data_IF_954446186145
#
_entry.id   IF_954446186145
#
_cell.length_a   1.000
_cell.length_b   1.000
_cell.length_c   1.000
_cell.angle_alpha   90.00
_cell.angle_beta   90.00
_cell.angle_gamma   90.00
#
_symmetry.space_group_name_H-M   'P 1'
#
loop_
_entity.id
_entity.type
_entity.pdbx_description
1 polymer ?
#
# COMPACT_ATOMS: atom_id res chain seq x y z
N UNK A 1 -10.52 3.91 21.33
CA UNK A 1 -11.65 3.61 20.67
C UNK A 1 -11.18 4.52 19.31
N UNK A 2 -10.42 4.28 18.25
CA UNK A 2 -10.66 5.52 17.21
C UNK A 2 -11.80 4.96 15.87
N UNK A 3 -12.52 5.65 15.67
CA UNK A 3 -13.67 5.94 15.09
C UNK A 3 -13.22 6.32 13.54
N UNK A 4 -13.30 5.63 12.30
CA UNK A 4 -13.36 5.95 10.97
C UNK A 4 -14.14 6.69 10.63
N UNK A 5 -14.05 8.29 10.19
CA UNK A 5 -14.87 8.82 9.79
C UNK A 5 -14.35 8.58 8.13
N UNK A 6 -15.64 7.98 7.19
CA UNK A 6 -15.96 7.90 5.97
C UNK A 6 -17.06 9.01 5.90
N UNK A 7 -16.37 9.72 4.33
CA UNK A 7 -17.31 11.03 4.53
C UNK A 7 -18.44 11.09 3.29
N UNK A 8 -19.74 11.66 3.84
CA UNK A 8 -21.08 11.81 3.19
C UNK A 8 -20.37 12.27 1.82
N UNK A 9 -20.94 11.62 0.71
CA UNK A 9 -20.70 12.11 -0.69
C UNK A 9 -21.41 11.59 -1.33
N UNK A 10 -22.81 11.93 -1.55
CA UNK A 10 -23.70 11.10 -3.00
C UNK A 10 -23.25 11.55 -4.14
N UNK A 11 -22.85 10.83 -5.10
CA UNK A 11 -22.09 11.15 -6.52
C UNK A 11 -22.02 10.26 -7.65
N UNK A 12 -22.37 10.70 -8.79
CA UNK A 12 -23.27 10.42 -10.18
C UNK A 12 -22.35 9.17 -10.59
N UNK A 13 -22.73 7.82 -10.79
CA UNK A 13 -21.83 7.20 -11.68
C UNK A 13 -22.78 6.00 -12.13
N UNK A 14 -23.04 5.59 -13.16
CA UNK A 14 -24.25 5.27 -14.30
C UNK A 14 -23.86 3.75 -14.21
N UNK A 15 -23.61 3.09 -12.77
CA UNK A 15 -23.35 1.79 -12.14
C UNK A 15 -25.39 1.42 -11.58
N UNK A 16 -25.65 1.39 -12.12
CA UNK A 16 -27.12 0.93 -11.21
C UNK A 16 -26.70 -0.62 -10.69
N UNK A 17 -26.92 -0.41 -9.36
CA UNK A 17 -26.65 -1.62 -8.69
C UNK A 17 -27.31 -1.80 -7.90
N UNK A 18 -28.43 -2.93 -8.40
CA UNK A 18 -29.25 -3.76 -7.14
C UNK A 18 -29.08 -3.99 -6.20
N UNK A 19 -29.79 -3.30 -5.12
CA UNK A 19 -29.57 -3.71 -3.31
C UNK A 19 -28.72 -5.02 -3.26
N UNK A 20 -28.02 -4.92 -2.76
CA UNK A 20 -26.80 -6.51 -2.43
C UNK A 20 -26.74 -6.54 -0.71
N UNK A 21 -26.58 -7.96 -1.00
CA UNK A 21 -26.39 -8.67 0.41
C UNK A 21 -24.99 -9.57 0.77
N UNK A 22 -24.49 -9.50 2.02
CA UNK A 22 -23.11 -9.98 1.74
C UNK A 22 -23.43 -10.92 3.18
N UNK A 23 -22.98 -12.25 3.17
CA UNK A 23 -22.69 -12.96 4.24
C UNK A 23 -21.57 -12.92 5.27
N UNK A 24 -21.17 -12.17 6.11
CA UNK A 24 -20.01 -11.76 6.76
C UNK A 24 -19.50 -13.07 7.68
N UNK A 25 -20.51 -14.16 7.90
CA UNK A 25 -20.30 -15.60 8.47
C UNK A 25 -19.10 -16.31 7.45
N UNK A 26 -19.24 -15.61 5.98
CA UNK A 26 -18.41 -17.18 5.14
C UNK A 26 -17.47 -16.15 4.80
N UNK A 27 -17.42 -14.94 4.87
CA UNK A 27 -16.61 -13.91 4.16
C UNK A 27 -15.63 -12.83 5.24
N UNK A 28 -14.51 -12.58 4.91
CA UNK A 28 -13.93 -11.65 5.33
C UNK A 28 -14.71 -10.08 5.56
N UNK A 29 -14.88 -10.00 6.70
CA UNK A 29 -15.09 -8.23 7.00
C UNK A 29 -14.77 -6.87 6.47
N UNK A 30 -13.04 -7.32 6.31
CA UNK A 30 -12.44 -6.16 6.44
C UNK A 30 -12.07 -6.54 4.84
N UNK A 31 -12.61 -7.29 3.97
CA UNK A 31 -11.90 -7.31 2.60
C UNK A 31 -13.46 -6.51 1.93
N UNK A 32 -14.67 -7.16 2.66
CA UNK A 32 -15.67 -6.41 1.83
C UNK A 32 -15.58 -5.43 1.89
N UNK A 33 -15.68 -4.57 3.30
CA UNK A 33 -15.61 -3.51 3.62
C UNK A 33 -14.32 -2.68 2.66
N UNK A 34 -13.50 -3.16 2.42
CA UNK A 34 -12.70 -2.83 1.68
C UNK A 34 -13.18 -2.48 -0.51
N UNK A 35 -13.71 -3.53 -0.35
CA UNK A 35 -14.11 -3.65 -1.56
C UNK A 35 -15.28 -2.51 -1.82
N UNK A 36 -16.36 -2.38 -0.76
CA UNK A 36 -17.46 -1.70 -0.68
C UNK A 36 -16.46 -0.06 -0.58
N UNK A 37 -15.70 0.42 -0.08
CA UNK A 37 -15.43 1.68 -0.06
C UNK A 37 -14.74 2.21 -1.68
N UNK A 38 -13.90 0.64 -2.32
CA UNK A 38 -13.63 1.01 -4.05
C UNK A 38 -14.31 1.35 -4.81
N UNK A 39 -15.73 0.90 -4.37
CA UNK A 39 -16.99 0.99 -5.28
C UNK A 39 -17.91 2.14 -4.61
N UNK A 40 -17.16 2.58 -3.74
CA UNK A 40 -17.90 4.19 -3.54
C UNK A 40 -19.12 4.05 -2.43
N UNK A 41 -19.06 3.32 -2.07
CA UNK A 41 -20.68 2.87 -1.04
C UNK A 41 -20.05 3.62 0.41
N UNK A 42 -21.39 3.95 0.86
CA UNK A 42 -21.10 4.87 1.97
C UNK A 42 -22.13 4.37 3.23
N UNK A 43 -21.57 4.66 4.28
CA UNK A 43 -22.17 4.24 5.75
C UNK A 43 -22.38 5.82 6.26
N UNK A 44 -23.74 5.44 7.00
CA UNK A 44 -24.41 6.88 7.55
C UNK A 44 -23.55 7.23 8.65
N UNK A 45 -23.48 6.79 9.76
CA UNK A 45 -22.51 6.55 11.21
C UNK A 45 -21.47 5.47 11.19
N UNK A 46 -19.96 5.57 11.68
CA UNK A 46 -18.91 5.16 12.21
C UNK A 46 -19.35 3.85 13.33
N UNK A 47 -20.41 4.29 13.60
CA UNK A 47 -21.00 3.31 14.87
C UNK A 47 -22.32 2.60 14.04
N UNK A 48 -22.14 2.81 13.07
CA UNK A 48 -23.19 1.48 12.64
C UNK A 48 -22.76 -0.05 12.62
N UNK A 49 -21.61 -0.04 12.02
CA UNK A 49 -21.32 -1.54 11.61
C UNK A 49 -20.06 -1.76 12.32
N UNK A 50 -20.82 -3.28 13.55
CA UNK A 50 -20.48 -3.51 14.80
C UNK A 50 -19.61 -5.11 14.74
N UNK A 51 -18.42 -5.34 15.51
CA UNK A 51 -17.94 -6.67 15.44
C UNK A 51 -18.88 -7.67 14.96
N UNK A 52 -19.98 -8.12 15.70
CA UNK A 52 -20.69 -9.40 15.78
C UNK A 52 -21.70 -9.52 14.70
N UNK A 53 -21.98 -8.14 13.56
CA UNK A 53 -22.45 -8.40 12.51
C UNK A 53 -22.53 -9.45 11.72
N UNK A 54 -23.54 -10.10 11.40
CA UNK A 54 -23.51 -11.52 10.55
C UNK A 54 -23.55 -11.03 8.82
N UNK A 55 -24.22 -9.97 8.64
CA UNK A 55 -24.88 -9.42 6.94
C UNK A 55 -24.24 -8.02 7.26
N UNK A 56 -24.17 -7.55 5.79
CA UNK A 56 -24.01 -6.02 5.19
C UNK A 56 -24.77 -6.52 3.68
N UNK A 57 -25.53 -4.87 3.99
CA UNK A 57 -26.22 -4.91 2.62
C UNK A 57 -26.09 -3.42 2.48
N UNK A 58 -26.03 -3.25 1.16
CA UNK A 58 -26.35 -1.87 0.32
C UNK A 58 -27.45 -1.83 -0.28
N UNK A 59 -28.16 -0.65 0.24
CA UNK A 59 -28.78 -0.13 -0.93
C UNK A 59 -28.73 0.31 -2.04
N UNK A 60 -29.94 0.59 -2.71
CA UNK A 60 -29.59 0.74 -4.39
C UNK A 60 -28.85 2.58 -4.36
N UNK A 61 -29.03 3.00 -3.22
CA UNK A 61 -28.52 4.35 -3.20
C UNK A 61 -27.13 5.03 -2.84
N UNK A 62 -26.12 3.14 -2.42
CA UNK A 62 -24.98 3.05 -2.27
C UNK A 62 -24.66 3.13 -0.82
N UNK A 63 -25.93 3.32 0.05
CA UNK A 63 -26.13 3.30 1.37
C UNK A 63 -25.88 1.61 1.89
N UNK A 64 -24.79 1.62 3.11
CA UNK A 64 -24.35 0.37 3.48
C UNK A 64 -25.11 0.36 5.41
N UNK A 65 -25.76 -0.64 5.56
CA UNK A 65 -25.97 -0.88 6.77
C UNK A 65 -25.96 -2.43 7.00
N UNK A 66 -25.98 -2.73 8.27
CA UNK A 66 -25.48 -3.97 8.95
C UNK A 66 -26.75 -4.56 9.96
N UNK A 67 -26.73 -5.89 9.84
CA UNK A 67 -27.53 -6.33 11.09
C UNK A 67 -27.56 -7.84 11.53
N UNK A 68 -28.03 -8.13 12.62
CA UNK A 68 -27.35 -9.77 13.49
C UNK A 68 -28.82 -10.32 12.62
N UNK A 69 -29.71 -9.81 11.98
CA UNK A 69 -30.79 -11.43 12.02
C UNK A 69 -31.15 -10.74 10.63
N UNK A 70 -31.21 -11.81 9.87
CA UNK A 70 -31.58 -11.57 8.68
C UNK A 70 -33.26 -11.17 8.29
N UNK A 71 -34.03 -10.56 8.73
CA UNK A 71 -35.02 -9.78 8.71
C UNK A 71 -35.25 -9.33 7.45
N UNK A 72 -35.89 -10.53 6.64
CA UNK A 72 -36.85 -9.76 5.11
C UNK A 72 -35.65 -9.71 4.26
N UNK A 73 -34.96 -10.77 3.35
CA UNK A 73 -34.12 -10.20 2.00
C UNK A 73 -34.70 -10.15 1.20
N UNK A 74 -35.83 -9.82 0.71
CA UNK A 74 -36.90 -9.72 -0.51
C UNK A 74 -36.24 -8.19 -1.31
N UNK A 75 -35.88 -9.19 -2.55
CA UNK A 75 -35.15 -7.39 -3.24
C UNK A 75 -33.65 -7.11 -3.10
N UNK A 76 -33.10 -8.41 -2.22
CA UNK A 76 -31.48 -8.54 -2.58
C UNK A 76 -31.01 -9.43 -2.78
N UNK A 77 -29.70 -9.08 -3.64
CA UNK A 77 -28.99 -10.12 -4.45
C UNK A 77 -27.63 -10.27 -3.78
N UNK A 78 -27.27 -11.72 -3.42
CA UNK A 78 -26.43 -12.20 -2.47
C UNK A 78 -25.31 -11.94 -3.30
N UNK A 79 -24.47 -11.48 -2.81
CA UNK A 79 -22.89 -11.46 -3.46
C UNK A 79 -21.90 -11.75 -2.67
N UNK A 80 -20.91 -12.59 -2.88
CA UNK A 80 -19.38 -12.98 -2.01
C UNK A 80 -18.21 -11.80 -2.82
N UNK A 81 -17.24 -12.33 -1.58
CA UNK A 81 -16.10 -11.30 -1.60
C UNK A 81 -15.88 -11.13 -3.56
N UNK A 82 -15.66 -12.42 -3.86
CA UNK A 82 -15.11 -12.62 -5.22
C UNK A 82 -15.72 -11.64 -6.42
N UNK A 83 -17.46 -11.85 -6.18
CA UNK A 83 -18.18 -11.10 -7.26
C UNK A 83 -17.63 -9.37 -6.75
N UNK A 84 -18.05 -8.93 -5.55
CA UNK A 84 -17.64 -7.81 -5.10
C UNK A 84 -15.81 -7.28 -5.54
N UNK A 85 -15.32 -8.31 -6.16
CA UNK A 85 -13.78 -7.71 -6.03
C UNK A 85 -13.76 -7.31 -7.85
N UNK A 86 -14.62 -8.30 -8.63
CA UNK A 86 -15.31 -8.38 -10.08
C UNK A 86 -15.51 -6.84 -10.34
N UNK A 87 -17.15 -6.64 -9.59
CA UNK A 87 -17.26 -5.31 -9.26
C UNK A 87 -16.73 -4.21 -9.09
N UNK A 88 -15.41 -4.43 -8.46
CA UNK A 88 -14.32 -3.35 -8.36
C UNK A 88 -13.42 -3.27 -10.16
N UNK A 89 -13.34 -4.91 -10.14
CA UNK A 89 -12.72 -4.41 -11.49
C UNK A 89 -13.15 -3.49 -12.39
N UNK A 90 -14.32 -4.16 -12.83
CA UNK A 90 -15.80 -3.28 -13.63
C UNK A 90 -15.51 -1.64 -13.45
N UNK A 91 -15.80 -1.20 -11.76
CA UNK A 91 -15.75 0.31 -12.27
C UNK A 91 -14.87 0.75 -12.42
N UNK A 92 -13.05 0.66 -12.11
CA UNK A 92 -12.04 1.24 -12.10
C UNK A 92 -11.58 1.64 -13.92
N UNK A 93 -12.67 0.68 -14.69
CA UNK A 93 -12.36 1.00 -15.86
C UNK A 93 -11.18 0.90 -16.79
N UNK A 94 -9.75 -0.23 -15.99
CA UNK A 94 -8.50 -0.44 -16.25
C UNK A 94 -8.51 -1.50 -17.45
N UNK A 95 -8.07 -1.44 -18.87
CA UNK A 95 -7.67 -2.28 -19.53
C UNK A 95 -6.71 -3.48 -19.35
N UNK A 96 -6.38 -3.18 -18.17
CA UNK A 96 -4.83 -3.97 -17.51
C UNK A 96 -5.87 -5.55 -16.91
N UNK A 97 -6.67 -5.31 -16.49
CA UNK A 97 -7.50 -6.32 -15.95
C UNK A 97 -8.28 -6.90 -16.41
N UNK A 98 -8.19 -7.01 -18.28
CA UNK A 98 -8.22 -8.39 -19.03
C UNK A 98 -7.83 -9.33 -18.55
N UNK A 99 -8.46 -10.17 -19.11
CA UNK A 99 -8.15 -12.15 -18.18
C UNK A 99 -8.22 -12.76 -19.61
N UNK A 100 -9.01 -12.25 -20.55
CA UNK A 100 -9.27 -12.47 -22.03
C UNK A 100 -8.70 -12.03 -22.80
N UNK A 101 -8.03 -12.44 -24.04
CA UNK A 101 -8.51 -12.20 -25.29
C UNK A 101 -8.60 -12.23 -26.97
N UNK A 102 -9.61 -11.92 -27.11
CA UNK A 102 -10.41 -12.18 -28.57
C UNK A 102 -9.80 -12.41 -30.21
N UNK A 103 -9.98 -13.38 -30.92
CA UNK A 103 -9.50 -13.43 -32.49
C UNK A 103 -9.09 -12.31 -32.87
N UNK A 104 -9.94 -10.90 -32.70
CA UNK A 104 -9.04 -9.63 -33.33
C UNK A 104 -8.33 -9.09 -32.45
N UNK A 105 -8.11 -9.47 -31.14
CA UNK A 105 -6.87 -8.86 -30.12
C UNK A 105 -7.98 -7.46 -29.23
N UNK A 106 -9.02 -7.83 -28.82
CA UNK A 106 -9.86 -6.84 -27.84
C UNK A 106 -10.05 -7.26 -26.77
N UNK A 107 -9.78 -6.78 -25.74
CA UNK A 107 -9.42 -6.96 -24.22
C UNK A 107 -10.47 -7.14 -23.59
N UNK A 108 -10.99 -8.59 -23.11
CA UNK A 108 -11.94 -9.15 -22.20
C UNK A 108 -11.44 -9.30 -20.73
N UNK A 109 -12.73 -9.00 -19.79
CA UNK A 109 -12.88 -9.57 -18.92
C UNK A 109 -14.37 -10.49 -18.65
N UNK A 110 -13.95 -11.63 -18.25
CA UNK A 110 -14.65 -12.90 -17.74
C UNK A 110 -14.68 -12.77 -16.39
N UNK A 111 -16.41 -12.67 -16.00
CA UNK A 111 -16.44 -13.00 -14.14
C UNK A 111 -16.47 -14.26 -14.13
N UNK A 112 -16.59 -14.57 -12.73
CA UNK A 112 -16.80 -15.90 -12.05
C UNK A 112 -17.85 -16.49 -12.71
N UNK A 113 -19.58 -15.57 -13.12
CA UNK A 113 -20.51 -16.21 -13.50
C UNK A 113 -20.70 -16.02 -15.12
N UNK A 114 -19.16 -16.36 -15.33
CA UNK A 114 -19.08 -16.51 -17.04
C UNK A 114 -20.02 -15.34 -18.22
N UNK A 115 -20.19 -14.26 -17.32
CA UNK A 115 -20.55 -12.81 -17.88
C UNK A 115 -19.37 -12.20 -18.96
N UNK A 116 -19.23 -11.56 -19.86
CA UNK A 116 -18.12 -11.01 -20.70
C UNK A 116 -18.41 -9.68 -20.99
N UNK A 117 -17.63 -9.44 -20.72
CA UNK A 117 -17.02 -7.31 -20.71
C UNK A 117 -15.92 -7.17 -21.46
N UNK A 118 -16.28 -6.52 -22.91
CA UNK A 118 -15.12 -6.15 -23.37
C UNK A 118 -14.68 -4.50 -23.31
N UNK A 119 -13.57 -4.17 -23.50
CA UNK A 119 -12.96 -3.15 -22.97
C UNK A 119 -13.10 -1.98 -24.66
N UNK A 120 -13.61 -0.90 -25.02
CA UNK A 120 -13.65 -0.07 -26.00
C UNK A 120 -14.32 -0.56 -27.05
N UNK A 121 -14.77 -1.94 -27.06
CA UNK A 121 -14.67 -2.29 -28.60
C UNK A 121 -16.35 -1.48 -28.78
N UNK A 122 -16.46 -1.02 -29.89
CA UNK A 122 -17.72 -0.82 -30.70
C UNK A 122 -18.50 0.41 -29.75
N UNK A 123 -18.01 1.56 -29.05
CA UNK A 123 -18.76 2.08 -28.00
C UNK A 123 -18.06 3.79 -29.06
N UNK A 124 -19.43 4.30 -29.63
CA UNK A 124 -19.56 4.98 -30.29
C UNK A 124 -18.66 6.46 -29.85
N UNK A 125 -17.89 6.45 -28.59
CA UNK A 125 -17.84 7.54 -28.06
C UNK A 125 -16.12 7.51 -27.49
N UNK A 126 -15.73 6.11 -28.32
CA UNK A 126 -14.52 5.48 -27.65
C UNK A 126 -14.31 5.77 -26.33
N UNK A 127 -15.14 5.78 -25.46
CA UNK A 127 -14.56 5.55 -23.74
C UNK A 127 -13.88 4.72 -23.44
N UNK A 128 -12.70 4.73 -22.57
CA UNK A 128 -12.03 3.51 -21.84
C UNK A 128 -13.13 3.13 -20.63
N UNK A 129 -14.05 2.09 -21.48
CA UNK A 129 -14.74 1.59 -20.47
C UNK A 129 -15.17 -0.18 -20.95
N UNK A 130 -15.61 -0.52 -19.76
CA UNK A 130 -15.75 -2.02 -19.94
C UNK A 130 -17.67 -2.20 -20.23
N UNK A 131 -17.75 -3.00 -21.56
CA UNK A 131 -18.81 -2.56 -21.84
C UNK A 131 -19.42 -4.28 -21.75
N UNK A 132 -20.50 -4.64 -21.19
CA UNK A 132 -21.44 -5.79 -21.35
C UNK A 132 -21.27 -6.86 -22.82
N UNK A 133 -20.93 -7.74 -22.89
CA UNK A 133 -21.16 -7.96 -24.35
C UNK A 133 -21.44 -9.45 -24.51
N UNK A 134 -22.11 -10.24 -25.56
CA UNK A 134 -22.45 -11.54 -25.63
C UNK A 134 -21.08 -12.03 -25.76
N UNK A 135 -21.22 -13.31 -25.69
CA UNK A 135 -19.77 -14.37 -25.54
C UNK A 135 -20.37 -15.01 -26.94
N UNK A 136 -21.29 -14.84 -27.57
CA UNK A 136 -21.50 -15.68 -29.01
C UNK A 136 -20.75 -15.33 -30.39
N UNK A 137 -20.19 -16.27 -30.87
CA UNK A 137 -19.08 -15.94 -31.65
C UNK A 137 -17.87 -15.45 -31.71
N UNK A 138 -17.34 -15.27 -30.29
CA UNK A 138 -15.75 -14.92 -29.43
C UNK A 138 -15.15 -16.21 -29.74
N UNK A 139 -14.07 -15.88 -29.97
CA UNK A 139 -13.11 -17.05 -29.31
C UNK A 139 -12.36 -16.39 -28.79
N UNK A 140 -12.25 -16.52 -27.06
CA UNK A 140 -11.60 -16.01 -25.81
C UNK A 140 -10.62 -17.25 -25.40
N UNK A 141 -9.06 -16.55 -25.56
CA UNK A 141 -8.18 -16.93 -25.26
C UNK A 141 -7.35 -16.20 -23.55
N UNK A 142 -7.76 -17.45 -22.80
CA UNK A 142 -7.26 -17.14 -21.75
C UNK A 142 -5.80 -15.89 -21.48
N UNK A 143 -5.71 -14.62 -21.22
CA UNK A 143 -4.48 -14.07 -20.58
C UNK A 143 -3.49 -14.87 -19.95
N UNK A 144 -2.62 -15.66 -19.96
CA UNK A 144 -1.36 -15.83 -19.25
C UNK A 144 -1.08 -14.40 -18.53
N UNK A 145 -1.51 -14.32 -17.45
CA UNK A 145 -0.22 -12.83 -16.59
C UNK A 145 0.13 -14.08 -16.07
N UNK A 146 1.83 -14.16 -16.64
CA UNK A 146 2.83 -14.29 -16.25
C UNK A 146 2.89 -14.01 -14.56
N UNK A 147 2.22 -15.09 -13.58
CA UNK A 147 2.51 -14.34 -12.17
C UNK A 147 4.12 -13.60 -11.77
N UNK A 148 4.65 -13.69 -12.75
CA UNK A 148 6.17 -13.20 -12.44
C UNK A 148 6.29 -11.86 -13.35
N UNK A 149 5.31 -11.64 -14.16
CA UNK A 149 5.57 -10.16 -14.95
C UNK A 149 4.46 -8.75 -13.71
N UNK A 150 4.84 -8.90 -12.11
CA UNK A 150 4.84 -7.57 -11.91
C UNK A 150 6.55 -7.04 -12.52
N UNK A 151 6.11 -6.22 -13.57
CA UNK A 151 7.01 -4.43 -13.72
C UNK A 151 7.82 -5.97 -15.18
N UNK A 152 7.10 -5.25 -16.38
CA UNK A 152 7.69 -4.69 -17.23
C UNK A 152 6.74 -3.49 -17.73
N UNK A 153 7.31 -2.38 -17.07
CA UNK A 153 7.27 -1.18 -16.94
C UNK A 153 8.92 -0.92 -17.43
N UNK A 154 9.27 -0.99 -19.09
CA UNK A 154 10.82 -0.59 -19.28
C UNK A 154 10.95 1.25 -18.33
N UNK A 155 10.96 0.91 -17.44
CA UNK A 155 11.85 2.14 -16.37
C UNK A 155 13.06 1.66 -16.99
N UNK A 156 13.85 2.45 -17.73
CA UNK A 156 15.16 2.03 -17.25
C UNK A 156 15.19 2.32 -15.71
N UNK A 157 15.68 1.54 -14.78
CA UNK A 157 15.68 1.27 -13.42
C UNK A 157 17.34 2.34 -13.62
N UNK A 158 17.07 3.45 -13.82
CA UNK A 158 18.45 4.03 -12.95
C UNK A 158 18.42 4.25 -11.73
N UNK A 159 19.46 3.32 -11.17
CA UNK A 159 19.82 3.33 -9.82
C UNK A 159 20.21 4.59 -9.35
N UNK A 160 19.12 5.64 -8.99
CA UNK A 160 19.36 6.67 -8.32
C UNK A 160 20.15 6.20 -6.94
N UNK A 161 20.70 6.71 -6.35
CA UNK A 161 21.98 7.00 -4.77
C UNK A 161 20.32 7.68 -3.92
N UNK A 162 19.54 6.87 -3.54
CA UNK A 162 18.52 7.80 -2.62
C UNK A 162 17.14 6.97 -2.49
N UNK A 163 17.04 5.98 -3.39
CA UNK A 163 15.53 5.54 -3.65
C UNK A 163 15.67 3.84 -2.60
N UNK A 164 16.63 3.45 -1.31
CA UNK A 164 16.59 2.44 -1.04
C UNK A 164 15.45 2.71 0.60
N UNK A 165 15.18 3.84 0.78
CA UNK A 165 14.16 4.09 1.86
C UNK A 165 12.79 4.36 1.76
N UNK A 166 12.28 4.21 -0.06
CA UNK A 166 10.58 4.79 0.15
C UNK A 166 10.39 3.23 0.71
N UNK A 167 8.98 4.47 0.94
CA UNK A 167 8.07 3.12 1.34
C UNK A 167 6.30 3.38 0.51
N UNK A 168 5.79 2.75 -0.12
CA UNK A 168 4.65 2.67 -0.60
C UNK A 168 3.80 3.53 0.03
N UNK A 169 3.13 3.96 -0.59
CA UNK A 169 1.86 5.23 0.46
C UNK A 169 1.16 4.44 1.08
N UNK A 170 0.40 2.92 1.39
CA UNK A 170 -0.35 2.44 1.73
C UNK A 170 0.58 2.21 3.46
N UNK A 171 1.69 1.94 3.36
CA UNK A 171 2.52 1.74 4.44
C UNK A 171 3.20 3.45 5.00
N UNK A 172 3.30 4.21 4.25
CA UNK A 172 3.34 5.72 4.72
C UNK A 172 1.63 6.08 5.43
N UNK A 173 0.91 5.88 4.95
CA UNK A 173 -0.31 6.14 5.54
C UNK A 173 -0.86 5.33 6.76
N UNK A 174 -0.69 4.11 6.92
CA UNK A 174 -0.05 3.25 8.28
C UNK A 174 0.61 3.67 9.03
N UNK A 175 1.95 4.07 8.65
CA UNK A 175 2.82 5.02 9.43
C UNK A 175 2.48 6.22 10.16
N UNK A 176 1.74 6.79 9.92
CA UNK A 176 0.75 8.27 9.93
C UNK A 176 -0.20 7.94 11.20
N UNK A 177 -0.92 6.90 10.69
CA UNK A 177 -2.51 6.67 11.51
C UNK A 177 -1.23 6.36 13.02
N UNK A 178 -0.18 5.22 12.92
CA UNK A 178 0.96 5.24 14.21
C UNK A 178 1.57 5.50 14.95
N UNK A 179 1.03 7.15 14.65
CA UNK A 179 1.75 8.52 14.37
C UNK A 179 3.21 8.77 14.63
N UNK A 180 3.82 7.61 13.41
CA UNK A 180 5.18 7.94 12.86
C UNK A 180 5.51 8.97 11.45
N UNK A 181 6.55 9.64 11.98
CA UNK A 181 6.75 10.62 11.08
C UNK A 181 7.21 10.05 10.17
N UNK A 182 6.03 10.60 8.94
CA UNK A 182 6.80 10.71 7.24
C UNK A 182 7.02 11.73 6.70
N UNK A 183 7.75 11.45 5.56
CA UNK A 183 8.05 12.76 4.99
C UNK A 183 7.50 12.22 3.36
N UNK A 184 7.36 13.42 2.73
CA UNK A 184 7.02 13.35 1.35
C UNK A 184 8.11 14.44 0.43
N UNK A 185 7.74 13.44 -0.81
CA UNK A 185 8.11 14.14 -1.81
C UNK A 185 7.82 14.16 -3.14
N UNK A 186 8.27 15.02 -4.23
CA UNK A 186 7.49 15.15 -5.50
C UNK A 186 8.84 15.01 -6.49
N UNK A 187 8.45 14.18 -7.94
CA UNK A 187 8.26 14.64 -9.11
C UNK A 187 8.92 15.63 -9.63
N UNK A 188 10.19 16.45 -9.78
CA UNK A 188 11.33 15.67 -10.01
C UNK A 188 12.20 15.41 -8.62
N UNK A 189 12.69 13.91 -8.56
CA UNK A 189 13.06 13.50 -7.14
C UNK A 189 14.37 14.34 -6.71
N UNK A 190 14.18 15.19 -5.75
CA UNK A 190 15.93 15.86 -5.06
C UNK A 190 15.31 15.28 -3.59
N UNK A 191 16.81 14.77 -2.84
CA UNK A 191 17.15 14.62 -2.20
C UNK A 191 16.96 15.66 -0.61
N UNK A 192 17.18 16.95 -1.04
CA UNK A 192 17.07 18.10 -0.03
C UNK A 192 15.62 18.64 -0.01
N UNK A 193 14.44 17.68 -0.62
CA UNK A 193 13.22 18.73 -1.01
C UNK A 193 12.06 17.61 0.50
N UNK A 194 12.36 16.95 0.89
CA UNK A 194 11.50 16.14 1.87
C UNK A 194 11.12 17.03 2.98
N UNK A 195 9.72 16.88 3.37
CA UNK A 195 8.77 17.68 3.69
C UNK A 195 8.29 16.43 4.99
N UNK A 196 8.50 16.83 6.30
CA UNK A 196 7.20 16.38 7.28
C UNK A 196 5.45 16.09 6.83
N UNK A 197 5.16 15.44 7.05
CA UNK A 197 3.48 15.56 6.61
C UNK A 197 2.77 15.49 8.09
N UNK A 198 2.39 16.70 8.46
CA UNK A 198 1.42 17.23 9.79
C UNK A 198 0.16 16.52 9.51
N UNK A 199 -0.08 15.62 9.62
CA UNK A 199 -1.54 15.18 9.78
C UNK A 199 -2.93 16.19 9.80
N UNK A 200 -2.30 16.90 11.24
CA UNK A 200 -2.72 17.67 11.89
C UNK A 200 -3.05 19.17 11.10
N UNK A 201 -2.38 19.51 10.11
CA UNK A 201 -2.47 20.83 9.40
C UNK A 201 -2.69 20.44 8.01
N UNK A 202 -2.08 19.32 7.07
CA UNK A 202 -1.99 19.12 5.94
C UNK A 202 -2.92 18.89 5.33
N UNK A 203 -3.78 19.45 4.20
CA UNK A 203 -4.89 18.81 3.72
C UNK A 203 -4.17 17.61 2.77
N UNK A 204 -4.16 16.31 2.59
CA UNK A 204 -3.80 15.84 1.90
C UNK A 204 -4.90 14.60 1.63
N UNK A 205 -5.39 14.35 0.14
CA UNK A 205 -6.43 13.21 -0.16
C UNK A 205 -5.67 12.13 0.63
N UNK A 206 -6.40 11.34 0.85
CA UNK A 206 -6.11 9.33 0.99
C UNK A 206 -6.11 8.98 0.33
N UNK A 207 -6.25 9.35 -1.38
CA UNK A 207 -5.93 9.30 -3.09
C UNK A 207 -4.26 9.00 -3.43
N UNK A 208 -4.06 10.78 -2.39
CA UNK A 208 -2.55 10.46 -2.57
C UNK A 208 -1.75 9.57 -2.05
N UNK A 209 -1.97 8.76 -1.19
CA UNK A 209 -1.29 7.54 -0.61
C UNK A 209 -1.69 6.48 -1.41
N UNK A 210 -2.86 6.45 -2.30
CA UNK A 210 -3.58 4.91 -2.97
C UNK A 210 -2.43 5.04 -4.49
N UNK A 211 -2.75 5.94 -5.05
CA UNK A 211 -2.21 6.72 -6.44
C UNK A 211 -0.34 6.60 -6.75
N UNK A 212 0.25 6.71 -5.85
CA UNK A 212 1.36 7.54 -5.43
C UNK A 212 1.91 8.71 -6.99
N UNK A 213 0.77 9.35 -6.57
CA UNK A 213 0.00 10.66 -7.84
C UNK A 213 -0.71 11.45 -6.84
N UNK A 214 -0.09 12.87 -6.77
CA UNK A 214 -0.41 14.20 -6.33
C UNK A 214 -1.70 14.67 -7.27
N UNK A 215 -2.87 15.58 -7.05
CA UNK A 215 -4.05 15.59 -7.63
C UNK A 215 -3.29 16.36 -9.11
N UNK A 216 -2.13 16.91 -9.16
CA UNK A 216 -1.53 17.67 -10.24
C UNK A 216 -1.02 16.07 -11.54
N UNK A 217 -1.26 14.96 -11.21
CA UNK A 217 -0.54 14.00 -11.53
C UNK A 217 1.15 13.80 -11.62
N UNK A 218 1.18 14.22 -10.40
CA UNK A 218 2.79 14.01 -10.35
C UNK A 218 3.02 12.93 -9.35
N UNK A 219 4.23 12.09 -9.74
CA UNK A 219 4.28 11.00 -8.85
C UNK A 219 5.21 11.68 -7.37
N UNK A 220 4.61 10.71 -6.23
CA UNK A 220 4.78 11.46 -5.03
C UNK A 220 5.39 9.75 -4.23
N UNK A 221 6.46 10.35 -3.45
CA UNK A 221 7.48 9.37 -2.87
C UNK A 221 7.26 9.64 -1.63
N UNK A 222 7.15 8.59 -0.87
CA UNK A 222 7.18 8.28 0.70
C UNK A 222 8.31 8.06 1.44
N UNK A 223 8.53 8.70 2.55
CA UNK A 223 9.78 7.56 3.51
C UNK A 223 9.04 7.75 4.55
N UNK A 224 9.78 6.89 5.81
CA UNK A 224 9.79 7.50 7.27
C UNK A 224 10.84 7.70 7.20
N UNK A 225 10.65 9.30 8.54
CA UNK A 225 11.67 10.47 8.54
C UNK A 225 13.10 9.29 9.45
N UNK A 226 13.93 9.60 8.36
CA UNK A 226 14.66 9.02 9.27
C UNK A 226 15.23 9.65 11.00
N UNK A 227 15.44 8.29 11.58
CA UNK A 227 15.83 8.50 12.95
C UNK A 227 17.08 8.43 12.74
N UNK A 228 17.81 10.03 13.29
CA UNK A 228 18.40 10.56 13.43
C UNK A 228 19.34 10.98 14.81
N UNK A 229 20.50 10.28 15.02
CA UNK A 229 21.39 10.69 16.23
C UNK A 229 22.90 11.92 16.03
N UNK A 230 23.27 12.11 16.77
CA UNK A 230 24.07 13.07 16.23
C UNK A 230 25.99 12.73 17.23
N UNK A 231 26.71 12.66 16.52
CA UNK A 231 28.05 11.94 16.71
C UNK A 231 28.98 13.21 16.69
N UNK A 232 29.53 13.50 17.64
CA UNK A 232 29.70 15.04 17.44
C UNK A 232 29.96 16.41 16.66
N UNK A 233 28.55 16.09 16.34
CA UNK A 233 27.83 17.77 15.72
C UNK A 233 27.94 16.41 13.94
N UNK A 234 28.02 15.39 13.87
CA UNK A 234 27.84 14.87 12.36
C UNK A 234 26.45 14.00 12.93
N UNK A 235 25.09 14.50 11.71
CA UNK A 235 24.00 13.49 12.05
C UNK A 235 24.38 12.36 11.28
N UNK A 236 23.81 11.19 11.74
CA UNK A 236 23.81 9.79 11.30
C UNK A 236 22.88 9.22 11.38
N UNK A 237 22.17 8.10 10.89
CA UNK A 237 21.25 6.92 11.59
C UNK A 237 21.42 6.20 12.91
N UNK A 238 20.05 6.37 13.43
CA UNK A 238 20.35 5.61 15.14
C UNK A 238 20.16 4.33 14.57
N UNK A 239 21.04 3.60 15.30
CA UNK A 239 21.60 2.29 15.27
C UNK A 239 20.38 1.65 16.40
N UNK A 240 19.98 0.41 15.76
CA UNK A 240 19.03 -0.76 16.95
C UNK A 240 19.66 -1.27 17.91
N UNK A 241 19.00 -0.33 18.95
CA UNK A 241 19.35 -0.61 20.36
C UNK A 241 18.63 -1.44 21.03
N UNK A 242 19.13 -2.62 21.83
CA UNK A 242 18.46 -3.41 22.90
C UNK A 242 17.97 -2.43 24.06
N UNK A 243 16.62 -2.31 23.70
CA UNK A 243 16.15 -1.22 24.91
C UNK A 243 15.52 -2.72 25.68
N UNK A 244 15.60 -2.61 26.87
CA UNK A 244 14.94 -3.68 28.01
C UNK A 244 13.24 -3.72 27.96
N UNK A 245 13.01 -4.51 27.47
CA UNK A 245 12.23 -5.78 28.17
C UNK A 245 10.95 -6.10 27.40
N UNK A 246 11.62 -7.44 27.25
CA UNK A 246 11.21 -8.91 26.15
C UNK A 246 11.29 -8.61 24.78
N UNK A 247 12.32 -8.98 24.27
CA UNK A 247 12.11 -9.69 23.28
C UNK A 247 13.03 -10.10 21.90
N UNK A 248 13.66 -10.48 21.34
CA UNK A 248 14.77 -11.30 20.35
C UNK A 248 14.84 -9.82 20.19
N UNK A 249 16.41 -9.20 19.87
CA UNK A 249 16.36 -7.98 19.15
C UNK A 249 15.90 -7.63 17.90
N UNK A 250 16.17 -8.60 16.70
CA UNK A 250 16.48 -9.47 15.73
C UNK A 250 15.44 -10.18 15.47
N UNK A 251 14.60 -10.63 14.61
CA UNK A 251 14.20 -12.69 14.26
C UNK A 251 15.45 -12.99 14.17
N UNK A 252 15.55 -13.89 14.13
CA UNK A 252 16.28 -14.97 13.87
C UNK A 252 17.05 -15.17 12.62
N UNK A 253 17.81 -15.62 12.45
CA UNK A 253 18.66 -15.57 10.38
C UNK A 253 18.31 -13.82 9.93
N UNK A 254 17.93 -12.89 10.52
CA UNK A 254 17.67 -11.74 9.76
C UNK A 254 19.11 -11.20 9.97
N UNK A 255 19.08 -10.58 8.59
CA UNK A 255 20.58 -9.81 8.03
C UNK A 255 20.46 -8.86 8.42
N UNK A 256 21.78 -8.18 9.12
CA UNK A 256 21.92 -6.60 9.75
C UNK A 256 23.80 -6.45 9.20
N UNK A 257 24.14 -5.21 9.49
CA UNK A 257 24.94 -4.65 9.08
C UNK A 257 25.55 -4.27 10.04
N UNK A 258 26.76 -4.35 10.70
CA UNK A 258 27.72 -4.03 11.61
C UNK A 258 28.87 -2.93 11.18
N UNK A 259 28.58 -1.56 12.04
CA UNK A 259 29.78 -0.46 11.78
C UNK A 259 30.83 -1.44 12.04
N UNK A 260 31.77 -1.34 10.77
CA UNK A 260 33.09 -2.26 11.09
C UNK A 260 34.21 -1.34 10.39
N UNK A 261 34.82 -0.32 11.24
CA UNK A 261 36.11 0.28 10.90
C UNK A 261 36.90 0.06 10.39
N UNK A 262 37.06 -1.58 10.26
CA UNK A 262 38.31 -2.69 10.23
C UNK A 262 38.30 -2.89 8.68
N UNK A 263 37.03 -3.02 8.24
CA UNK A 263 36.20 -3.27 6.68
C UNK A 263 36.53 -2.19 5.64
N UNK A 264 37.42 -2.60 4.67
CA UNK A 264 37.10 -1.29 3.81
C UNK A 264 35.65 -0.91 3.35
N UNK A 265 34.71 -1.41 3.00
CA UNK A 265 33.38 -1.24 3.02
C UNK A 265 32.91 -0.47 4.06
N UNK A 266 34.00 -0.59 5.07
CA UNK A 266 33.13 0.71 6.55
C UNK A 266 32.18 -0.28 7.37
N UNK A 267 31.42 -1.68 6.94
CA UNK A 267 30.41 -1.72 7.09
C UNK A 267 30.40 -3.64 6.67
N UNK A 268 30.06 -4.67 7.82
CA UNK A 268 30.33 -6.09 7.31
C UNK A 268 28.69 -6.56 7.54
N UNK A 269 28.30 -7.56 7.03
CA UNK A 269 27.55 -8.11 6.92
C UNK A 269 27.16 -9.29 7.81
N UNK A 270 25.93 -9.31 8.77
CA UNK A 270 26.00 -10.80 9.20
C UNK A 270 24.37 -10.80 9.52
N UNK A 271 24.27 -12.27 10.00
CA UNK A 271 23.02 -13.04 10.10
C UNK A 271 22.26 -12.55 11.91
N UNK A 272 21.86 -12.67 12.40
CA UNK A 272 21.64 -12.61 14.06
C UNK A 272 20.72 -13.66 14.55
N UNK A 273 21.80 -14.55 15.53
CA UNK A 273 21.50 -15.36 15.78
C UNK A 273 21.40 -15.64 17.80
N UNK A 274 21.39 -14.13 18.15
CA UNK A 274 21.18 -13.75 19.39
C UNK A 274 22.54 -13.95 20.23
N UNK A 275 23.63 -14.37 20.22
CA UNK A 275 25.09 -14.31 20.43
C UNK A 275 25.38 -13.27 21.29
N UNK A 276 26.01 -13.46 22.64
CA UNK A 276 26.71 -12.78 23.10
C UNK A 276 27.36 -11.32 23.10
N UNK A 277 28.30 -11.82 21.86
CA UNK A 277 28.92 -10.49 20.88
C UNK A 277 27.65 -9.75 20.04
N UNK A 278 26.73 -9.89 19.85
CA UNK A 278 25.37 -9.80 18.84
C UNK A 278 24.91 -8.93 20.12
N UNK A 279 24.55 -9.07 20.86
CA UNK A 279 24.15 -8.24 21.90
C UNK A 279 24.91 -7.21 22.60
N UNK A 280 26.25 -7.48 22.46
CA UNK A 280 27.40 -6.54 22.96
C UNK A 280 27.26 -5.24 21.88
N UNK A 281 27.50 -5.91 20.58
CA UNK A 281 27.51 -4.47 19.27
C UNK A 281 26.06 -4.10 19.30
N UNK A 282 24.94 -4.65 19.59
CA UNK A 282 23.67 -3.63 19.64
C UNK A 282 23.65 -2.71 20.43
N UNK A 283 24.02 -3.25 22.37
CA UNK A 283 24.44 -2.30 23.67
C UNK A 283 25.49 -0.78 22.94
N UNK A 284 26.25 -1.24 22.34
CA UNK A 284 27.20 -0.05 21.92
C UNK A 284 26.76 0.92 20.71
N UNK A 285 25.55 -0.08 19.99
CA UNK A 285 24.40 0.75 18.93
C UNK A 285 25.36 0.45 17.77
N UNK A 286 25.78 -0.71 17.29
CA UNK A 286 26.80 -0.84 15.98
C UNK A 286 25.67 -1.41 15.09
N UNK A 287 24.79 -1.80 15.15
CA UNK A 287 24.05 -2.70 14.26
C UNK A 287 22.66 -2.18 13.53
N UNK A 288 22.58 -2.22 12.24
CA UNK A 288 21.88 -1.52 11.58
C UNK A 288 21.20 -2.34 10.33
N UNK A 289 19.99 -2.33 10.14
CA UNK A 289 19.07 -2.81 9.22
C UNK A 289 19.40 -2.90 7.44
N UNK A 290 20.71 -1.58 7.52
CA UNK A 290 21.02 -1.11 6.20
C UNK A 290 22.50 -0.73 5.94
N UNK A 291 23.03 -1.44 5.34
CA UNK A 291 24.17 -1.15 4.92
C UNK A 291 24.50 0.68 4.56
N UNK A 292 23.91 1.27 4.21
CA UNK A 292 24.23 2.89 4.08
C UNK A 292 24.39 3.47 5.77
N UNK A 293 23.22 2.76 6.54
CA UNK A 293 23.22 3.38 7.83
C UNK A 293 24.32 3.43 8.60
N UNK A 294 24.85 1.62 8.33
CA UNK A 294 26.44 1.29 8.80
C UNK A 294 26.95 2.50 8.09
N UNK A 295 27.11 2.75 7.43
CA UNK A 295 28.68 3.17 6.51
C UNK A 295 28.51 4.64 7.05
N UNK A 296 27.23 5.24 6.78
CA UNK A 296 27.14 6.64 7.49
C UNK A 296 27.63 7.12 8.96
N UNK A 297 27.14 6.09 9.59
CA UNK A 297 27.33 5.84 11.41
C UNK A 297 28.93 5.81 11.37
N UNK A 298 29.95 4.45 9.98
CA UNK A 298 31.17 4.42 10.43
C UNK A 298 31.69 6.10 9.60
N UNK A 299 31.85 6.43 8.88
CA UNK A 299 32.04 8.04 8.32
C UNK A 299 31.66 8.82 9.60
N UNK A 300 31.02 9.00 9.98
CA UNK A 300 30.36 9.85 11.81
C UNK A 300 31.30 9.69 12.66
N UNK A 301 32.03 8.56 12.96
CA UNK A 301 32.96 8.12 13.63
C UNK A 301 34.16 8.19 13.58
N UNK A 302 34.78 8.10 12.25
CA UNK A 302 36.28 8.51 11.42
C UNK A 302 36.02 9.54 11.97
N UNK A 303 35.17 10.68 11.19
CA UNK A 303 35.07 11.92 10.82
C UNK A 303 35.41 12.87 12.43
N UNK A 304 35.02 12.09 13.37
CA UNK A 304 35.04 13.03 14.84
C UNK A 304 36.24 12.02 15.27
N UNK A 305 36.40 11.11 14.67
CA UNK A 305 37.90 11.14 15.28
C UNK A 305 39.13 11.64 14.59
N UNK A 306 39.22 11.91 13.38
CA UNK A 306 40.31 12.83 12.51
C UNK A 306 39.68 14.26 13.05
N UNK A 307 38.83 14.98 13.32
CA UNK A 307 38.56 16.65 13.74
C UNK A 307 38.73 17.10 14.90
N UNK A 308 39.65 15.98 15.36
CA UNK A 308 39.96 16.60 16.91
C UNK A 308 41.52 17.03 16.79
N UNK A 309 42.35 17.24 15.41
CA UNK A 309 43.39 17.77 15.52
C UNK A 309 43.59 19.24 15.34
N UNK A 310 42.54 19.63 15.66
CA UNK A 310 42.50 21.19 15.52
C UNK A 310 41.78 22.00 16.35
N UNK A 311 42.07 22.18 17.87
CA UNK A 311 41.57 22.67 18.64
C UNK A 311 43.04 23.22 19.74
#
# INVERSE_FOLDING_TARGET
>A
MEILKISEKQLSGEFQFHSLKVDLRTQNKADVLKCFVQLDFYVTSATSIIESDEFLFVQDNGRVFSCENAINSDGYTWVDLQQLKEMVILSRNDVNDANHTDQDGWKWFLTSNSDGYVFAAGNAQQLPRWDKSPLDHVDLKPIVKDENLQEKDNFQTIKVNGLEDLIDGRKALSALLAWEKVQINFQPWDEHLWVNIDPTKDNFSITDFFNDCSPSGQKVFFRLKPSVMTINGIECSRPELNTEDDLELLEKDQQYWLVDLTSPDLASQYKWHGSSEEYSWAERGLIHLKKKNAISHAKALIQATVGSKAQ
#
